data_IF_509641479880
#
_entry.id   IF_509641479880
#
_cell.length_a   1.000
_cell.length_b   1.000
_cell.length_c   1.000
_cell.angle_alpha   90.00
_cell.angle_beta   90.00
_cell.angle_gamma   90.00
#
_symmetry.space_group_name_H-M   'P 1'
#
loop_
_entity.id
_entity.type
_entity.pdbx_description
1 polymer ?
#
# COMPACT_ATOMS: atom_id res chain seq x y z
N UNK A 1 -19.78 -44.81 32.39
CA UNK A 1 -20.08 -42.85 32.48
C UNK A 1 -20.49 -42.32 31.42
N UNK A 2 -18.96 -42.19 30.55
CA UNK A 2 -19.20 -41.30 29.30
C UNK A 2 -20.18 -41.54 28.10
N UNK A 3 -20.32 -42.78 27.74
CA UNK A 3 -21.40 -43.73 26.84
C UNK A 3 -22.93 -42.94 27.34
N UNK A 4 -22.97 -43.13 28.23
CA UNK A 4 -24.42 -42.41 29.28
C UNK A 4 -24.99 -41.23 28.65
N UNK A 5 -24.14 -40.66 28.76
CA UNK A 5 -24.23 -38.89 28.52
C UNK A 5 -24.20 -38.48 27.37
N UNK A 6 -23.56 -39.35 26.34
CA UNK A 6 -23.75 -38.87 24.95
C UNK A 6 -25.13 -39.44 24.45
N UNK A 7 -25.46 -40.70 24.75
CA UNK A 7 -26.58 -40.91 24.45
C UNK A 7 -27.65 -40.50 24.75
N UNK A 8 -27.67 -39.82 26.24
CA UNK A 8 -28.67 -38.60 26.30
C UNK A 8 -28.91 -37.41 25.92
N UNK A 9 -27.40 -36.82 25.55
CA UNK A 9 -27.44 -35.89 24.74
C UNK A 9 -27.83 -35.74 23.23
N UNK A 10 -27.51 -36.59 22.48
CA UNK A 10 -28.16 -36.85 21.45
C UNK A 10 -29.47 -36.90 21.33
N UNK A 11 -30.15 -37.92 22.06
CA UNK A 11 -31.86 -38.13 22.48
C UNK A 11 -32.49 -36.42 22.62
N UNK A 12 -31.84 -35.48 23.52
CA UNK A 12 -32.02 -34.17 24.11
C UNK A 12 -32.34 -33.69 22.64
N UNK A 13 -30.99 -33.36 22.19
CA UNK A 13 -30.92 -33.00 20.29
C UNK A 13 -31.95 -33.42 19.65
N UNK A 14 -32.56 -34.23 19.45
CA UNK A 14 -33.55 -34.90 18.32
C UNK A 14 -34.53 -34.81 18.77
N UNK A 15 -35.02 -34.24 20.42
CA UNK A 15 -36.42 -34.58 21.07
C UNK A 15 -36.71 -33.07 20.57
N UNK A 16 -35.89 -31.91 20.73
CA UNK A 16 -35.70 -30.76 20.15
C UNK A 16 -35.06 -29.93 18.92
N UNK A 17 -35.45 -30.75 18.04
CA UNK A 17 -34.86 -30.49 17.10
C UNK A 17 -34.39 -28.65 16.36
N UNK A 18 -35.22 -28.21 16.37
CA UNK A 18 -35.40 -26.75 15.87
C UNK A 18 -34.64 -25.79 16.94
N UNK A 19 -34.72 -26.52 18.51
CA UNK A 19 -33.51 -25.38 18.91
C UNK A 19 -32.21 -25.67 19.06
N UNK A 20 -32.57 -27.33 18.99
CA UNK A 20 -30.70 -27.86 18.72
C UNK A 20 -29.95 -27.24 17.13
N UNK A 21 -30.41 -27.16 16.55
CA UNK A 21 -30.47 -27.16 14.73
C UNK A 21 -30.14 -24.72 15.25
N UNK A 22 -30.56 -24.35 15.66
CA UNK A 22 -30.47 -22.44 16.22
C UNK A 22 -29.36 -22.37 16.84
N UNK A 23 -29.11 -23.65 18.13
CA UNK A 23 -28.04 -23.65 18.77
C UNK A 23 -26.52 -23.88 18.21
N UNK A 24 -26.78 -24.67 17.49
CA UNK A 24 -25.59 -25.58 16.58
C UNK A 24 -25.03 -24.32 15.73
N UNK A 25 -25.62 -23.62 14.88
CA UNK A 25 -25.93 -22.83 13.69
C UNK A 25 -25.24 -21.66 14.40
N UNK A 26 -25.68 -20.89 15.21
CA UNK A 26 -25.66 -19.70 16.22
C UNK A 26 -24.08 -19.91 16.48
N UNK A 27 -23.41 -21.41 17.46
CA UNK A 27 -22.14 -21.10 17.76
C UNK A 27 -21.22 -21.48 16.82
N UNK A 28 -21.64 -22.37 15.75
CA UNK A 28 -20.67 -22.08 14.19
C UNK A 28 -20.29 -21.20 13.55
N UNK A 29 -21.51 -19.92 13.90
CA UNK A 29 -21.88 -18.60 13.05
C UNK A 29 -20.40 -17.74 13.87
N UNK A 30 -20.91 -18.11 15.05
CA UNK A 30 -19.87 -17.15 16.38
C UNK A 30 -18.22 -17.63 15.94
N UNK A 31 -17.88 -19.21 15.76
CA UNK A 31 -16.74 -19.32 15.78
C UNK A 31 -16.11 -18.90 14.60
N UNK A 32 -17.18 -18.90 13.49
CA UNK A 32 -16.72 -18.78 11.93
C UNK A 32 -16.17 -17.16 12.05
N UNK A 33 -16.97 -16.27 12.77
CA UNK A 33 -16.34 -15.09 12.75
C UNK A 33 -15.31 -15.04 13.63
N UNK A 34 -15.11 -15.63 14.56
CA UNK A 34 -13.80 -15.29 15.34
C UNK A 34 -12.57 -15.84 14.55
N UNK A 35 -12.82 -16.44 14.23
CA UNK A 35 -11.82 -17.48 12.85
C UNK A 35 -11.25 -16.31 12.09
N UNK A 36 -12.25 -15.64 11.05
CA UNK A 36 -11.99 -14.90 10.17
C UNK A 36 -11.91 -13.48 10.87
N UNK A 37 -12.05 -13.11 11.91
CA UNK A 37 -11.39 -11.86 12.68
C UNK A 37 -9.73 -12.24 13.40
N UNK A 38 -9.78 -13.25 13.29
CA UNK A 38 -8.55 -13.48 13.21
C UNK A 38 -7.09 -13.56 12.29
N UNK A 39 -8.07 -14.50 11.40
CA UNK A 39 -7.31 -14.23 10.00
C UNK A 39 -6.96 -12.81 9.30
N UNK A 40 -7.92 -11.92 9.38
CA UNK A 40 -7.51 -10.51 9.54
C UNK A 40 -6.46 -9.88 9.79
N UNK A 41 -6.24 -9.97 11.09
CA UNK A 41 -5.32 -9.74 12.40
C UNK A 41 -4.36 -10.27 11.77
N UNK A 42 -4.16 -11.79 11.25
CA UNK A 42 -2.93 -12.10 11.09
C UNK A 42 -2.24 -11.91 9.40
N UNK A 43 -2.84 -11.46 9.00
CA UNK A 43 -3.10 -10.86 7.11
C UNK A 43 -2.33 -9.55 7.57
N UNK A 44 -3.12 -8.55 8.17
CA UNK A 44 -2.74 -7.24 8.40
C UNK A 44 -1.30 -7.28 9.61
N UNK A 45 -0.95 -7.89 10.38
CA UNK A 45 0.50 -7.95 11.19
C UNK A 45 1.47 -9.03 10.70
N UNK A 46 1.08 -9.67 9.47
CA UNK A 46 2.42 -10.75 9.09
C UNK A 46 3.31 -9.62 8.17
N UNK A 47 4.23 -9.86 8.11
CA UNK A 47 5.15 -8.75 7.36
C UNK A 47 5.28 -10.06 5.85
N UNK A 48 5.07 -8.98 4.76
CA UNK A 48 5.27 -9.58 3.52
C UNK A 48 5.50 -8.35 2.12
N UNK A 49 6.64 -8.86 1.18
CA UNK A 49 6.31 -7.94 0.19
C UNK A 49 5.40 -7.67 -0.45
N UNK A 50 5.43 -5.86 -0.43
CA UNK A 50 6.98 -5.18 -0.01
C UNK A 50 7.00 -4.64 0.75
N UNK A 51 5.90 -4.92 2.27
CA UNK A 51 5.96 -4.76 3.51
C UNK A 51 6.83 -5.93 4.32
N UNK A 52 7.95 -5.97 3.76
CA UNK A 52 8.24 -7.27 4.69
C UNK A 52 9.02 -6.95 5.92
N UNK A 53 8.75 -5.62 6.42
CA UNK A 53 9.60 -4.98 7.66
C UNK A 53 8.63 -4.34 8.33
N UNK A 54 6.88 -4.77 7.87
CA UNK A 54 5.96 -3.60 8.60
C UNK A 54 6.00 -3.56 9.66
N UNK A 55 6.00 -4.26 10.59
CA UNK A 55 6.37 -4.01 12.32
C UNK A 55 7.90 -3.26 12.69
N UNK A 56 8.53 -2.57 11.89
CA UNK A 56 9.32 -1.30 12.09
C UNK A 56 9.16 -0.03 11.53
N UNK A 57 8.22 -0.04 10.59
CA UNK A 57 7.87 1.21 10.33
C UNK A 57 6.86 2.04 11.08
N UNK A 58 7.45 3.42 10.72
CA UNK A 58 6.57 4.12 11.53
C UNK A 58 5.87 5.66 10.30
N UNK A 59 4.87 5.45 10.45
CA UNK A 59 3.97 6.38 9.82
C UNK A 59 3.38 7.77 9.90
N UNK A 60 3.95 8.70 9.27
CA UNK A 60 3.60 10.16 10.02
C UNK A 60 2.50 10.48 8.79
N UNK A 61 1.41 11.01 8.88
CA UNK A 61 0.35 11.19 7.79
C UNK A 61 -0.29 12.90 8.09
N UNK A 62 0.29 13.50 8.72
CA UNK A 62 0.35 15.09 8.72
C UNK A 62 1.13 15.52 10.16
N UNK A 63 0.79 17.12 9.87
CA UNK A 63 1.33 17.89 10.74
C UNK A 63 0.31 18.36 11.26
N UNK A 64 -0.06 19.34 12.47
CA UNK A 64 -0.65 20.13 13.10
C UNK A 64 0.21 21.51 13.54
N UNK A 65 0.25 22.68 12.95
CA UNK A 65 0.56 24.09 13.63
C UNK A 65 -0.73 24.30 14.42
N UNK A 66 0.09 25.00 15.30
CA UNK A 66 -0.83 26.17 16.30
C UNK A 66 -0.37 27.19 16.53
N UNK A 67 -0.70 27.77 16.22
CA UNK A 67 -0.89 29.46 16.61
C UNK A 67 -1.09 29.55 17.77
N UNK A 68 -0.42 29.64 18.41
CA UNK A 68 -0.82 30.81 20.25
C UNK A 68 -0.64 32.51 19.88
N UNK A 69 -2.02 32.85 19.73
CA UNK A 69 -2.65 34.18 19.26
C UNK A 69 -3.46 34.25 20.36
N UNK A 70 -3.22 35.77 21.25
CA UNK A 70 -4.07 35.93 22.47
C UNK A 70 -5.38 35.92 22.38
N UNK A 71 -6.23 35.37 21.27
CA UNK A 71 -7.64 35.38 21.38
C UNK A 71 -7.92 34.10 20.67
N UNK A 72 -7.57 32.87 20.70
CA UNK A 72 -7.99 32.17 20.59
C UNK A 72 -6.50 31.15 19.88
N UNK A 73 -6.47 29.34 20.02
CA UNK A 73 -5.42 28.71 19.27
C UNK A 73 -5.93 28.46 18.08
N UNK A 74 -5.45 28.81 16.64
CA UNK A 74 -6.06 27.98 15.31
C UNK A 74 -4.72 27.21 15.58
N UNK A 75 -5.92 25.96 15.07
CA UNK A 75 -5.12 24.38 15.11
C UNK A 75 -5.36 24.05 13.46
N UNK A 76 -4.32 23.99 12.70
CA UNK A 76 -3.82 23.79 11.13
C UNK A 76 -3.50 22.28 11.11
N UNK A 77 -4.81 21.19 10.57
CA UNK A 77 -3.69 20.41 10.42
C UNK A 77 -3.81 19.76 8.72
N UNK A 78 -2.91 19.75 7.96
CA UNK A 78 -2.54 19.41 6.86
C UNK A 78 -1.80 18.13 6.68
N UNK A 79 -1.22 17.71 5.13
CA UNK A 79 -0.05 17.52 4.71
C UNK A 79 0.99 17.69 5.09
N UNK A 80 1.95 17.08 5.07
CA UNK A 80 3.34 17.60 5.13
C UNK A 80 3.89 18.51 3.63
N UNK A 81 4.45 19.51 3.51
CA UNK A 81 5.29 19.93 2.78
C UNK A 81 6.53 18.92 2.49
N UNK A 82 7.23 19.04 0.99
CA UNK A 82 8.39 18.30 0.71
C UNK A 82 9.12 19.78 1.89
N UNK A 83 9.36 20.24 1.63
CA UNK A 83 10.34 21.26 3.01
C UNK A 83 10.26 20.42 4.18
N UNK A 84 9.36 20.97 4.63
CA UNK A 84 9.10 20.06 6.22
C UNK A 84 9.70 18.95 5.90
N UNK A 85 9.41 17.46 5.36
CA UNK A 85 9.98 16.38 5.36
C UNK A 85 11.20 16.21 5.26
N UNK A 86 11.86 17.67 4.41
CA UNK A 86 13.38 17.41 4.59
C UNK A 86 14.11 18.05 5.28
N UNK A 87 13.71 18.74 5.88
CA UNK A 87 14.09 19.52 7.37
C UNK A 87 13.45 18.44 8.80
N UNK A 88 13.16 18.45 8.62
CA UNK A 88 12.52 17.27 9.97
C UNK A 88 12.73 16.12 9.99
N UNK A 89 12.83 15.30 8.76
CA UNK A 89 13.03 14.22 8.78
C UNK A 89 13.91 12.93 7.76
N UNK A 90 14.73 14.03 7.28
CA UNK A 90 15.75 13.30 6.27
C UNK A 90 17.22 13.54 7.22
N UNK A 91 16.98 14.68 8.38
CA UNK A 91 17.74 14.71 9.26
C UNK A 91 18.44 13.85 10.39
N UNK A 92 17.41 12.98 10.76
CA UNK A 92 17.24 12.28 11.67
C UNK A 92 18.15 11.13 11.35
N UNK A 93 18.77 10.79 12.37
CA UNK A 93 19.75 9.72 13.07
C UNK A 93 19.61 8.45 12.89
N UNK A 94 18.97 8.00 13.50
CA UNK A 94 18.26 6.92 14.51
C UNK A 94 17.05 6.30 13.65
N UNK A 95 16.25 6.65 12.31
CA UNK A 95 15.83 5.49 11.58
C UNK A 95 16.97 4.99 10.38
N UNK A 96 16.56 3.92 9.60
CA UNK A 96 17.39 3.32 9.04
C UNK A 96 17.26 4.01 7.58
N UNK A 97 16.11 4.04 7.03
CA UNK A 97 15.81 5.28 5.77
C UNK A 97 14.39 5.56 6.04
N UNK A 98 14.29 6.79 5.61
CA UNK A 98 13.08 7.84 5.67
C UNK A 98 12.93 8.26 4.48
N UNK A 99 11.22 8.21 3.71
CA UNK A 99 10.83 8.17 2.47
C UNK A 99 9.99 9.00 2.38
N UNK A 100 9.45 10.05 1.74
CA UNK A 100 8.13 11.04 1.73
C UNK A 100 7.39 10.27 0.64
N UNK A 101 6.18 10.37 0.69
CA UNK A 101 5.54 9.80 -0.61
C UNK A 101 3.94 10.48 -0.30
N UNK A 102 3.68 10.96 -1.86
CA UNK A 102 2.51 11.40 -1.90
C UNK A 102 1.61 10.79 -3.15
N UNK A 103 0.04 10.30 -3.09
CA UNK A 103 -0.24 9.92 -3.91
C UNK A 103 -1.26 10.75 -4.88
N UNK A 104 -1.60 10.73 -6.00
CA UNK A 104 -2.65 11.34 -7.24
C UNK A 104 -3.04 10.55 -8.55
N UNK A 105 -4.01 10.98 -8.61
CA UNK A 105 -3.96 10.05 -9.66
C UNK A 105 -4.01 10.76 -11.22
N UNK A 106 -3.83 10.16 -12.09
CA UNK A 106 -2.94 11.06 -13.49
C UNK A 106 -3.10 9.96 -14.41
N UNK A 107 -3.36 10.93 -15.61
CA UNK A 107 -3.87 9.81 -17.24
C UNK A 107 -2.41 9.86 -17.90
N UNK A 108 -2.12 8.47 -17.97
CA UNK A 108 -0.38 8.00 -18.78
C UNK A 108 -1.14 7.70 -20.28
N UNK A 109 0.18 9.07 -21.38
CA UNK A 109 -0.05 8.32 -22.45
C UNK A 109 0.87 7.65 -22.90
N UNK A 110 1.11 6.72 -24.06
CA UNK A 110 2.09 6.92 -24.83
C UNK A 110 2.33 7.83 -25.85
N UNK A 111 3.48 8.42 -26.56
CA UNK A 111 3.90 9.62 -27.13
C UNK A 111 2.99 9.31 -28.93
N UNK A 112 3.34 8.03 -28.88
CA UNK A 112 1.96 7.87 -30.37
C UNK A 112 0.94 7.35 -30.51
N UNK A 113 0.60 7.43 -29.30
CA UNK A 113 -1.21 6.87 -28.86
C UNK A 113 -1.86 7.61 -28.18
N UNK A 114 -2.96 8.28 -28.72
CA UNK A 114 -3.84 8.93 -27.64
C UNK A 114 -4.78 7.74 -26.80
N UNK A 115 -4.32 6.95 -25.81
CA UNK A 115 -4.80 6.01 -25.45
C UNK A 115 -4.98 6.48 -23.62
N UNK A 116 -5.62 7.35 -23.00
CA UNK A 116 -5.32 8.41 -22.04
C UNK A 116 -6.04 6.72 -20.81
N UNK A 117 -5.75 6.21 -20.16
CA UNK A 117 -5.93 5.58 -19.36
C UNK A 117 -5.36 6.21 -17.72
N UNK A 118 -6.42 6.77 -16.19
CA UNK A 118 -6.15 7.04 -15.40
C UNK A 118 -5.62 5.94 -14.21
N UNK A 119 -4.77 6.29 -13.59
CA UNK A 119 -3.53 5.29 -13.07
C UNK A 119 -3.24 5.86 -11.28
N UNK A 120 -3.18 4.91 -10.67
CA UNK A 120 -2.64 6.02 -9.22
C UNK A 120 -1.44 5.89 -9.15
N UNK A 121 -0.91 7.18 -9.35
CA UNK A 121 0.53 7.42 -9.59
C UNK A 121 1.22 7.44 -7.12
N UNK A 122 2.34 6.95 -7.20
CA UNK A 122 2.98 7.45 -6.18
C UNK A 122 4.26 8.41 -6.26
N UNK A 123 4.31 9.42 -6.24
CA UNK A 123 5.45 10.40 -6.28
C UNK A 123 5.76 10.25 -4.63
N UNK A 124 7.53 9.82 -5.14
CA UNK A 124 8.44 9.52 -3.91
C UNK A 124 9.72 9.60 -4.28
N UNK A 125 10.81 9.34 -3.00
CA UNK A 125 12.17 9.23 -2.99
C UNK A 125 12.79 7.86 -3.45
N UNK A 126 13.92 8.03 -3.25
CA UNK A 126 14.69 7.05 -3.78
C UNK A 126 14.83 6.11 -2.14
N UNK A 127 14.54 6.26 -1.08
CA UNK A 127 14.40 5.99 0.12
C UNK A 127 13.61 5.27 0.51
N UNK A 128 12.44 5.22 -0.75
CA UNK A 128 11.07 4.60 -0.83
C UNK A 128 11.81 3.11 -0.94
N UNK A 129 12.19 3.06 -1.81
CA UNK A 129 13.16 1.56 -2.26
C UNK A 129 13.81 0.31 -1.50
N UNK A 130 14.36 1.29 -0.19
CA UNK A 130 14.64 1.21 0.84
C UNK A 130 13.23 0.45 1.34
N UNK A 131 12.87 1.21 2.12
CA UNK A 131 11.69 0.60 2.95
C UNK A 131 10.88 -0.42 2.71
N UNK A 132 10.48 -0.35 1.58
CA UNK A 132 9.93 -1.27 0.68
C UNK A 132 10.57 -2.19 -0.09
N UNK A 133 10.00 -3.75 0.03
CA UNK A 133 10.96 -4.53 -1.07
C UNK A 133 10.35 -5.10 -1.79
N UNK A 134 9.82 -4.13 -2.83
CA UNK A 134 8.73 -4.48 -4.30
C UNK A 134 9.87 -5.39 -4.95
N UNK A 135 9.17 -6.53 -5.42
CA UNK A 135 9.95 -7.16 -6.08
C UNK A 135 10.04 -6.55 -8.15
N UNK A 136 11.24 -6.78 -8.26
CA UNK A 136 11.40 -5.97 -9.64
C UNK A 136 11.09 -7.52 -10.35
N UNK A 137 10.44 -7.62 -11.71
CA UNK A 137 10.16 -7.93 -12.88
C UNK A 137 11.53 -7.87 -13.48
N UNK A 138 11.65 -6.82 -13.95
CA UNK A 138 12.19 -6.04 -15.12
C UNK A 138 12.90 -4.89 -14.64
N UNK A 139 14.57 -4.51 -15.23
CA UNK A 139 14.71 -3.42 -14.67
C UNK A 139 15.09 -3.43 -12.97
N UNK A 140 15.12 -2.01 -12.82
CA UNK A 140 15.20 -1.76 -11.30
C UNK A 140 14.55 -0.31 -10.95
N UNK A 141 15.09 0.12 -9.50
CA UNK A 141 14.81 1.32 -8.91
C UNK A 141 15.30 2.59 -9.75
N UNK A 142 14.65 3.52 -9.68
CA UNK A 142 15.53 4.97 -9.75
C UNK A 142 16.68 5.25 -8.65
N UNK A 143 17.49 5.45 -8.97
CA UNK A 143 18.64 5.81 -7.89
C UNK A 143 18.30 7.27 -7.38
N UNK A 144 19.10 7.40 -6.03
CA UNK A 144 19.12 8.80 -5.25
C UNK A 144 19.64 10.08 -6.31
N UNK A 145 20.40 9.30 -7.27
CA UNK A 145 21.43 10.37 -7.85
C UNK A 145 19.95 11.01 -9.32
N UNK A 146 18.80 10.16 -9.87
CA UNK A 146 18.65 10.07 -10.83
C UNK A 146 17.39 11.01 -9.99
N UNK A 147 17.00 10.97 -9.00
CA UNK A 147 16.15 12.36 -7.67
C UNK A 147 16.54 13.38 -8.26
N UNK A 148 18.06 13.45 -7.39
CA UNK A 148 18.71 14.64 -6.84
C UNK A 148 18.82 15.16 -8.38
N UNK A 149 19.13 14.57 -9.79
CA UNK A 149 19.03 15.37 -11.00
C UNK A 149 17.95 15.61 -11.76
N UNK A 150 16.89 15.09 -10.97
CA UNK A 150 15.43 15.39 -11.82
C UNK A 150 15.21 14.73 -12.70
N UNK A 151 15.63 13.48 -13.41
CA UNK A 151 15.49 12.88 -14.31
C UNK A 151 14.47 11.86 -14.26
N UNK A 152 13.43 12.08 -15.17
CA UNK A 152 11.82 12.08 -15.56
C UNK A 152 12.19 10.22 -15.83
N UNK A 153 12.16 9.55 -14.94
CA UNK A 153 12.06 8.26 -14.62
C UNK A 153 11.02 7.67 -13.65
N UNK A 154 10.42 6.68 -14.25
CA UNK A 154 8.97 6.22 -13.98
C UNK A 154 9.40 4.70 -13.71
N UNK A 155 8.56 3.89 -12.68
CA UNK A 155 8.61 2.49 -12.64
C UNK A 155 7.00 2.17 -12.47
N UNK A 156 7.23 1.23 -13.16
CA UNK A 156 5.57 0.65 -13.30
C UNK A 156 5.30 -0.92 -12.70
N UNK A 157 3.73 -1.13 -12.40
CA UNK A 157 3.38 -1.79 -12.17
C UNK A 157 3.15 -2.68 -13.20
N UNK A 158 3.63 -4.37 -13.21
CA UNK A 158 2.92 -5.23 -13.97
C UNK A 158 1.76 -5.37 -14.93
N UNK A 159 0.72 -5.05 -14.19
CA UNK A 159 -0.16 -4.62 -15.33
C UNK A 159 -0.39 -2.99 -15.92
N UNK A 160 0.13 -2.09 -15.47
CA UNK A 160 0.23 -1.12 -16.04
C UNK A 160 1.47 -1.63 -17.05
N UNK A 161 2.43 -1.40 -17.16
CA UNK A 161 3.58 -2.06 -18.59
C UNK A 161 2.73 -2.62 -19.40
N UNK A 162 1.77 -4.28 -18.91
CA UNK A 162 0.67 -4.83 -20.11
C UNK A 162 -0.06 -3.67 -20.65
N UNK A 163 -0.39 -3.04 -20.26
CA UNK A 163 -2.02 -1.71 -20.33
C UNK A 163 -1.60 -1.32 -21.39
N UNK A 164 -0.33 -0.73 -21.44
CA UNK A 164 0.37 0.55 -21.93
C UNK A 164 1.40 -0.51 -23.01
N UNK A 165 2.11 -1.22 -22.81
CA UNK A 165 2.73 -1.68 -24.13
C UNK A 165 2.93 -3.32 -24.33
N UNK A 166 1.41 -4.25 -23.99
CA UNK A 166 1.02 -5.16 -24.11
C UNK A 166 2.49 -6.67 -23.54
N UNK A 167 2.78 -7.14 -24.35
CA UNK A 167 3.87 -8.49 -23.16
C UNK A 167 5.16 -8.39 -23.56
N UNK A 168 5.52 -6.98 -24.44
CA UNK A 168 6.71 -6.39 -24.44
C UNK A 168 7.03 -6.16 -23.33
N UNK A 169 9.08 -5.84 -23.62
CA UNK A 169 9.71 -5.21 -22.89
C UNK A 169 9.14 -3.62 -22.37
N UNK A 170 8.84 -3.47 -20.86
CA UNK A 170 8.41 -2.04 -21.28
C UNK A 170 9.82 -0.72 -20.47
N UNK A 171 10.93 -1.47 -20.00
CA UNK A 171 12.13 -0.89 -19.23
C UNK A 171 12.97 0.19 -20.56
N UNK A 172 13.24 1.22 -20.60
CA UNK A 172 13.33 1.82 -21.58
C UNK A 172 12.77 2.79 -22.73
N UNK A 173 10.99 2.31 -22.32
CA UNK A 173 10.32 3.14 -22.96
C UNK A 173 9.80 4.17 -22.27
N UNK A 174 9.16 4.69 -23.32
CA UNK A 174 8.54 6.21 -22.84
C UNK A 174 7.09 6.80 -22.53
N UNK A 175 6.75 7.15 -21.62
CA UNK A 175 5.93 7.39 -21.07
C UNK A 175 5.03 8.75 -20.75
N UNK A 176 3.86 9.25 -21.43
CA UNK A 176 3.90 10.96 -21.41
C UNK A 176 2.77 10.54 -20.15
N UNK A 177 3.07 11.86 -19.12
CA UNK A 177 2.13 12.37 -18.36
C UNK A 177 2.19 13.77 -17.55
N UNK A 178 0.81 13.87 -17.60
CA UNK A 178 0.71 15.70 -18.09
C UNK A 178 1.93 16.29 -18.94
N UNK A 179 2.20 16.03 -19.84
CA UNK A 179 2.98 16.57 -20.80
C UNK A 179 4.28 16.59 -20.72
N UNK A 180 4.79 16.15 -19.31
CA UNK A 180 6.03 15.69 -19.27
C UNK A 180 6.40 13.88 -19.77
N UNK A 181 7.39 13.75 -20.24
CA UNK A 181 7.80 12.14 -21.05
C UNK A 181 9.43 11.92 -19.89
N UNK A 182 8.53 10.68 -19.70
CA UNK A 182 9.32 9.94 -18.47
C UNK A 182 9.47 8.81 -19.05
N UNK A 183 11.07 8.17 -18.46
CA UNK A 183 11.44 7.30 -19.61
C UNK A 183 11.30 5.93 -18.27
N UNK A 184 10.58 4.62 -18.53
CA UNK A 184 10.57 3.63 -17.59
C UNK A 184 11.83 2.72 -17.48
N UNK A 185 12.27 2.92 -16.28
CA UNK A 185 13.27 2.35 -15.35
C UNK A 185 13.35 0.52 -14.93
N UNK A 186 11.64 0.53 -14.46
CA UNK A 186 11.90 -0.96 -13.62
C UNK A 186 10.64 -1.22 -13.74
N UNK A 187 9.85 -2.46 -13.53
CA UNK A 187 8.63 -2.99 -13.60
C UNK A 187 8.32 -4.01 -12.30
N UNK A 188 7.49 -3.36 -11.07
CA UNK A 188 7.32 -4.39 -10.00
C UNK A 188 6.37 -4.85 -10.15
N UNK A 189 6.26 -6.39 -9.52
CA UNK A 189 4.99 -7.00 -9.24
C UNK A 189 3.78 -6.03 -9.00
N UNK A 190 2.55 -6.85 -9.45
CA UNK A 190 1.60 -5.68 -8.59
C UNK A 190 0.77 -5.84 -7.30
N UNK A 191 0.95 -4.66 -6.60
CA UNK A 191 0.89 -4.89 -5.11
C UNK A 191 -0.70 -4.30 -4.71
N UNK A 192 -1.08 -5.30 -3.99
CA UNK A 192 -2.57 -5.38 -3.33
C UNK A 192 -3.82 -3.95 -2.73
N UNK A 193 -4.53 -3.81 -3.64
CA UNK A 193 -4.88 -2.28 -3.05
C UNK A 193 -5.21 -2.28 -1.34
N UNK A 194 -5.14 -3.80 -0.68
CA UNK A 194 -5.40 -3.62 0.78
C UNK A 194 -4.13 -3.43 1.21
N UNK A 195 -2.60 -3.00 1.27
CA UNK A 195 -1.52 -2.40 1.47
C UNK A 195 -1.21 -1.04 0.63
N UNK A 196 -2.36 -0.06 1.66
CA UNK A 196 -2.47 1.04 1.33
C UNK A 196 -0.86 2.04 1.30
N UNK A 197 -0.22 1.80 2.47
CA UNK A 197 1.11 2.42 2.47
C UNK A 197 2.12 2.44 1.30
N UNK A 198 1.76 0.91 0.71
CA UNK A 198 2.59 0.53 -0.36
C UNK A 198 2.40 0.53 -2.55
N UNK A 199 0.87 0.73 -1.88
CA UNK A 199 0.04 0.90 -2.88
C UNK A 199 0.37 1.85 -4.17
N UNK A 200 0.77 1.42 -4.98
CA UNK A 200 0.56 2.24 -6.56
C UNK A 200 0.42 1.31 -7.69
N UNK A 201 0.17 1.97 -8.64
CA UNK A 201 0.39 1.73 -10.34
C UNK A 201 1.70 2.29 -10.59
N UNK A 202 2.24 3.26 -10.51
CA UNK A 202 3.24 3.76 -10.94
C UNK A 202 3.72 4.61 -9.76
N UNK A 203 5.03 4.32 -9.99
CA UNK A 203 5.93 5.51 -8.83
C UNK A 203 6.83 6.36 -9.82
N UNK A 204 7.08 7.74 -9.05
CA UNK A 204 7.85 8.72 -9.87
C UNK A 204 8.62 9.48 -9.25
N UNK A 205 9.72 10.09 -8.91
CA UNK A 205 10.58 10.50 -8.08
C UNK A 205 9.33 12.60 -8.12
N UNK A 206 9.68 12.67 -6.56
CA UNK A 206 8.75 13.96 -6.97
C UNK A 206 10.09 15.11 -7.19
N UNK A 207 11.21 15.15 -7.12
CA UNK A 207 12.15 16.47 -7.65
C UNK A 207 12.08 16.83 -8.96
#
# INVERSE_FOLDING_TARGET
>A
MYKQYIKQAVQMLRENTLVSIISISGTALAIAMVLVMVLVFQIKSTGYAPESNRSRFMYVWGTEVSSKSPGGSDRNRGGMSSEVVKECFYTLRKPEAVSGYCSDSHSLSLPNRRLFKEYEICYTDAGHWKIFDHPFVEGGPFSEADFQSGIPKMVLSEQVATDLFGTGQAVGRQVVMDFITFTVCGVVRDVPSSLMSSYAQVWIPYS
#
